data_IF_135209007184
#
_entry.id   IF_135209007184
#
_cell.length_a   1.000
_cell.length_b   1.000
_cell.length_c   1.000
_cell.angle_alpha   90.00
_cell.angle_beta   90.00
_cell.angle_gamma   90.00
#
_symmetry.space_group_name_H-M   'P 1'
#
loop_
_entity.id
_entity.type
_entity.pdbx_description
1 polymer ?
#
# COMPACT_ATOMS: atom_id res chain seq x y z
N UNK A 1 -17.84 29.46 -12.08
CA UNK A 1 -17.57 27.99 -13.15
C UNK A 1 -16.23 28.27 -13.90
N UNK A 2 -14.84 28.34 -12.95
CA UNK A 2 -13.65 28.62 -13.90
C UNK A 2 -13.34 27.05 -14.31
N UNK A 3 -13.34 26.46 -15.48
CA UNK A 3 -12.49 25.31 -15.80
C UNK A 3 -11.55 25.04 -15.17
N UNK A 4 -10.96 24.25 -14.93
CA UNK A 4 -9.81 23.54 -14.03
C UNK A 4 -8.96 22.98 -15.43
N UNK A 5 -8.29 24.30 -16.34
CA UNK A 5 -7.11 23.98 -17.33
C UNK A 5 -6.02 22.69 -16.02
N UNK A 6 -6.00 21.93 -16.42
CA UNK A 6 -5.46 20.65 -16.28
C UNK A 6 -4.45 20.96 -17.63
N UNK A 7 -2.84 22.24 -17.12
CA UNK A 7 -2.03 22.05 -17.75
C UNK A 7 -1.24 21.66 -17.39
N UNK A 8 -0.69 20.45 -18.83
CA UNK A 8 0.32 19.21 -18.51
C UNK A 8 2.12 20.31 -17.97
N UNK A 9 1.98 20.22 -16.94
CA UNK A 9 3.60 20.86 -16.42
C UNK A 9 4.54 19.80 -17.61
N UNK A 10 5.01 20.97 -18.13
CA UNK A 10 6.42 19.67 -19.08
C UNK A 10 7.83 19.83 -17.98
N UNK A 11 7.80 18.44 -17.47
CA UNK A 11 9.04 18.31 -16.93
C UNK A 11 10.30 17.58 -17.63
N UNK A 12 10.30 18.34 -19.06
CA UNK A 12 10.70 18.06 -19.74
C UNK A 12 12.09 16.92 -20.18
N UNK A 13 13.20 17.75 -19.09
CA UNK A 13 14.47 16.64 -18.76
C UNK A 13 14.32 15.44 -17.44
N UNK A 14 13.34 15.64 -17.29
CA UNK A 14 13.37 14.36 -15.85
C UNK A 14 12.89 13.45 -16.68
N UNK A 15 11.20 13.63 -16.97
CA UNK A 15 10.23 12.55 -18.10
C UNK A 15 10.10 12.80 -18.93
N UNK A 16 11.00 12.94 -19.74
CA UNK A 16 10.60 13.30 -21.05
C UNK A 16 9.28 12.18 -21.67
N UNK A 17 7.99 12.65 -22.59
CA UNK A 17 6.94 12.45 -23.41
C UNK A 17 6.02 11.69 -22.23
N UNK A 18 6.36 12.01 -20.55
CA UNK A 18 5.25 11.93 -20.34
C UNK A 18 4.17 13.12 -19.85
N UNK A 19 2.93 12.90 -19.92
CA UNK A 19 1.70 13.79 -19.51
C UNK A 19 2.19 13.72 -18.11
N UNK A 20 2.25 15.47 -16.85
CA UNK A 20 2.04 15.03 -15.79
C UNK A 20 1.04 16.07 -15.32
N UNK A 21 0.25 15.13 -14.79
CA UNK A 21 -1.12 15.81 -14.27
C UNK A 21 -0.57 16.16 -12.73
N UNK A 22 -1.49 17.32 -12.25
CA UNK A 22 -1.24 18.30 -11.32
C UNK A 22 -2.65 18.32 -11.02
N UNK A 23 -3.20 18.05 -9.61
CA UNK A 23 -3.65 18.18 -8.38
C UNK A 23 -3.34 18.63 -7.06
N UNK A 24 -4.17 19.08 -6.63
CA UNK A 24 -4.35 20.00 -5.16
C UNK A 24 -4.90 19.30 -4.02
N UNK A 25 -5.13 18.01 -4.51
CA UNK A 25 -5.17 16.85 -3.80
C UNK A 25 -3.98 16.38 -3.02
N UNK A 26 -3.84 16.42 -1.61
CA UNK A 26 -2.39 15.97 -0.58
C UNK A 26 -2.93 14.79 -0.67
N UNK A 27 -2.12 13.62 -1.64
CA UNK A 27 -2.24 12.22 -1.00
C UNK A 27 -0.91 11.87 -1.17
N UNK A 28 -0.32 11.12 -0.08
CA UNK A 28 0.99 10.31 -0.18
C UNK A 28 0.89 8.54 -1.09
N UNK A 29 2.02 8.43 -1.98
CA UNK A 29 2.32 7.38 -2.57
C UNK A 29 2.29 6.49 -1.64
N UNK A 30 2.27 5.97 -0.94
CA UNK A 30 2.06 4.78 0.20
C UNK A 30 0.60 4.55 0.53
N UNK A 31 0.33 5.25 0.74
CA UNK A 31 -1.52 5.71 0.79
C UNK A 31 -1.90 5.36 -0.46
N UNK A 32 -1.48 4.52 -1.81
CA UNK A 32 -2.07 4.34 -2.59
C UNK A 32 -1.94 3.30 -3.02
N UNK A 33 -2.56 2.00 -2.80
CA UNK A 33 -2.30 0.84 -3.82
C UNK A 33 -3.38 0.71 -4.89
N UNK A 34 -2.77 0.43 -5.95
CA UNK A 34 -3.17 0.34 -7.17
C UNK A 34 -2.94 -0.79 -7.83
N UNK A 35 -4.63 -1.32 -7.76
CA UNK A 35 -4.70 -2.82 -8.74
C UNK A 35 -5.23 -2.35 -10.19
N UNK A 36 -6.20 -3.59 -10.91
CA UNK A 36 -6.36 -3.06 -12.06
C UNK A 36 -7.71 -2.20 -12.62
N UNK A 37 -8.51 -2.70 -11.55
CA UNK A 37 -9.66 -1.52 -12.13
C UNK A 37 -10.28 -0.73 -10.38
N UNK A 38 -9.13 -0.84 -9.36
CA UNK A 38 -9.19 -0.48 -8.14
C UNK A 38 -7.78 0.57 -7.57
N UNK A 39 -8.35 1.53 -6.65
CA UNK A 39 -7.12 1.83 -5.72
C UNK A 39 -7.45 1.58 -4.59
N UNK A 40 -6.95 1.25 -3.21
CA UNK A 40 -6.89 0.64 -1.66
C UNK A 40 -6.22 2.07 -1.20
N UNK A 41 -7.38 2.41 -0.61
CA UNK A 41 -6.33 3.82 0.47
C UNK A 41 -6.98 4.03 1.66
N UNK A 42 -6.81 4.37 2.86
CA UNK A 42 -7.01 4.85 3.89
C UNK A 42 -7.99 6.19 4.51
N UNK A 43 -8.77 6.58 4.95
CA UNK A 43 -9.33 7.61 5.12
C UNK A 43 -8.44 8.69 5.62
N UNK A 44 -7.15 8.63 6.00
CA UNK A 44 -6.29 9.97 5.81
C UNK A 44 -6.26 10.90 5.21
N UNK A 45 -6.63 10.99 3.90
CA UNK A 45 -6.51 11.62 2.71
C UNK A 45 -7.95 12.79 2.57
N UNK A 46 -9.01 11.91 3.61
CA UNK A 46 -10.13 13.02 3.53
C UNK A 46 -9.86 14.23 4.90
N UNK A 47 -9.08 13.45 5.63
CA UNK A 47 -8.14 14.42 7.13
C UNK A 47 -7.75 15.15 6.53
N UNK A 48 -6.70 14.99 5.79
CA UNK A 48 -5.47 15.86 4.64
C UNK A 48 -5.95 17.50 3.74
N UNK A 49 -6.95 16.16 3.56
CA UNK A 49 -8.13 17.56 2.55
C UNK A 49 -9.31 18.33 3.20
N UNK A 50 -9.36 18.94 4.16
CA UNK A 50 -10.46 18.87 4.78
C UNK A 50 -11.50 20.58 4.09
N UNK A 51 -10.46 21.06 2.93
CA UNK A 51 -10.58 21.98 2.02
C UNK A 51 -11.65 21.54 0.81
N UNK A 52 -11.50 19.85 0.78
CA UNK A 52 -12.22 19.78 -0.46
C UNK A 52 -13.52 18.77 0.08
N UNK A 53 -14.86 18.77 -0.46
CA UNK A 53 -15.94 17.76 -0.43
C UNK A 53 -15.32 16.63 -0.11
N UNK A 54 -15.80 15.74 0.22
CA UNK A 54 -15.10 14.33 0.25
C UNK A 54 -16.06 13.88 -1.26
N UNK A 55 -17.31 13.75 -1.57
CA UNK A 55 -17.31 13.46 -3.10
C UNK A 55 -16.40 13.97 -3.99
N UNK A 56 -16.35 15.02 -4.35
CA UNK A 56 -15.10 15.63 -4.99
C UNK A 56 -13.43 14.74 -4.94
N UNK A 57 -13.35 15.05 -3.71
CA UNK A 57 -11.97 14.38 -3.82
C UNK A 57 -12.35 12.73 -4.15
N UNK A 58 -13.43 12.00 -3.99
CA UNK A 58 -13.21 10.98 -4.69
C UNK A 58 -13.67 10.93 -5.77
N UNK A 59 -14.40 11.63 -6.83
CA UNK A 59 -14.53 11.57 -8.35
C UNK A 59 -12.77 12.12 -8.92
N UNK A 60 -12.49 12.76 -7.99
CA UNK A 60 -10.59 13.54 -8.57
C UNK A 60 -9.75 12.26 -8.37
N UNK A 61 -9.96 11.33 -7.21
CA UNK A 61 -8.96 10.37 -7.54
C UNK A 61 -9.24 9.13 -8.62
N UNK A 62 -10.44 8.99 -8.56
CA UNK A 62 -10.71 8.19 -9.83
C UNK A 62 -10.32 8.82 -11.11
N UNK A 63 -10.22 9.71 -11.36
CA UNK A 63 -10.03 10.57 -12.65
C UNK A 63 -8.49 10.27 -12.48
N UNK A 64 -7.71 11.09 -11.35
CA UNK A 64 -6.45 10.45 -11.26
C UNK A 64 -5.70 9.35 -11.61
N UNK A 65 -6.07 8.41 -10.71
CA UNK A 65 -5.59 7.22 -10.97
C UNK A 65 -6.29 6.20 -11.86
N UNK A 66 -7.11 6.53 -12.78
CA UNK A 66 -7.87 5.91 -13.39
C UNK A 66 -8.62 4.82 -13.55
N UNK A 67 -9.44 4.77 -12.17
CA UNK A 67 -10.11 3.19 -12.09
C UNK A 67 -11.48 3.98 -11.40
N UNK A 68 -12.10 2.67 -11.40
CA UNK A 68 -13.51 2.82 -11.28
C UNK A 68 -13.69 2.32 -9.68
N UNK A 69 -13.13 1.76 -9.10
CA UNK A 69 -13.87 1.66 -7.20
C UNK A 69 -12.29 2.64 -6.53
N UNK A 70 -12.73 2.82 -5.65
CA UNK A 70 -12.08 3.55 -4.48
C UNK A 70 -12.57 2.58 -3.16
N UNK A 71 -11.53 1.77 -2.73
CA UNK A 71 -11.71 0.56 -1.31
C UNK A 71 -10.76 1.45 -0.56
N UNK A 72 -11.79 1.47 0.72
CA UNK A 72 -11.35 2.36 1.84
C UNK A 72 -11.51 1.68 2.93
N UNK A 73 -10.79 1.52 3.53
CA UNK A 73 -9.42 0.63 4.29
C UNK A 73 -9.82 1.47 5.22
N UNK A 74 -9.56 0.93 6.75
CA UNK A 74 -9.48 1.44 8.23
C UNK A 74 -7.92 1.75 8.31
N UNK A 75 -7.59 2.75 8.92
CA UNK A 75 -6.21 3.11 9.82
C UNK A 75 -5.67 2.35 10.49
N UNK A 76 -4.49 1.89 10.50
CA UNK A 76 -3.65 1.34 12.11
C UNK A 76 -3.16 2.37 12.52
N UNK A 77 -3.71 2.03 14.03
CA UNK A 77 -3.11 3.40 14.70
C UNK A 77 -2.29 3.79 15.42
N UNK A 78 -1.08 2.55 14.78
CA UNK A 78 0.24 2.47 15.69
C UNK A 78 0.85 2.69 14.15
N UNK A 79 0.46 3.06 12.99
CA UNK A 79 1.43 3.56 11.70
C UNK A 79 1.50 4.85 11.78
N UNK A 80 2.19 5.61 12.03
CA UNK A 80 2.05 7.15 12.17
C UNK A 80 1.79 7.48 10.84
N UNK A 81 2.14 6.42 9.18
CA UNK A 81 2.35 7.08 8.43
C UNK A 81 0.41 6.68 8.04
N UNK A 82 -0.21 6.21 8.33
CA UNK A 82 -1.18 5.80 8.29
C UNK A 82 -1.75 5.48 6.67
N UNK A 83 -0.61 4.90 6.06
CA UNK A 83 -0.59 4.19 4.31
C UNK A 83 -1.39 3.06 4.68
N UNK A 84 -1.66 3.07 3.32
CA UNK A 84 -2.50 1.56 2.74
C UNK A 84 -1.40 0.15 2.13
N UNK A 85 -0.54 0.57 1.63
CA UNK A 85 1.23 -0.35 1.61
C UNK A 85 1.52 -0.69 2.69
N UNK A 86 0.96 -0.65 4.24
CA UNK A 86 1.23 -0.88 5.37
C UNK A 86 0.65 -2.42 5.68
N UNK A 87 -0.12 -2.35 4.52
CA UNK A 87 -1.48 -3.25 5.37
C UNK A 87 -2.56 -4.07 4.30
N UNK A 88 -1.99 -3.77 3.05
CA UNK A 88 -2.10 -4.48 1.65
C UNK A 88 -0.91 -3.97 0.53
N UNK A 89 -1.00 -5.41 0.19
CA UNK A 89 -0.64 -5.24 -1.33
C UNK A 89 -0.88 -6.08 -2.17
N UNK A 90 -1.16 -6.09 -3.60
CA UNK A 90 -1.74 -6.38 -4.77
C UNK A 90 -0.79 -8.04 -4.81
N UNK A 91 -1.72 -9.41 -4.61
CA UNK A 91 -1.57 -10.86 -5.08
C UNK A 91 -1.59 -10.55 -6.46
N UNK A 92 -2.83 -10.75 -7.18
CA UNK A 92 -3.11 -10.83 -8.69
C UNK A 92 -5.20 -10.53 -8.94
N UNK A 93 -5.29 -9.33 -9.76
CA UNK A 93 -6.71 -9.22 -9.95
C UNK A 93 -7.09 -8.42 -8.72
N UNK A 94 -8.50 -9.18 -8.16
CA UNK A 94 -9.27 -8.69 -7.23
C UNK A 94 -8.26 -9.18 -5.90
N UNK A 95 -7.26 -10.48 -5.88
CA UNK A 95 -6.32 -10.58 -4.82
C UNK A 95 -5.54 -9.91 -3.93
N UNK A 96 -5.54 -9.94 -2.75
CA UNK A 96 -5.15 -9.17 -1.92
C UNK A 96 -3.88 -9.81 -0.71
N UNK A 97 -2.88 -9.52 -0.70
CA UNK A 97 -1.91 -9.94 0.59
C UNK A 97 -2.60 -8.74 1.92
N UNK A 98 -2.49 -9.18 2.81
CA UNK A 98 -2.51 -8.74 4.71
C UNK A 98 -2.22 -9.11 5.37
N UNK A 99 -1.52 -8.36 6.31
CA UNK A 99 -0.59 -9.00 7.70
C UNK A 99 -2.27 -9.58 8.37
N UNK A 100 -1.49 -10.85 8.58
CA UNK A 100 -1.75 -11.99 9.58
C UNK A 100 -1.97 -11.32 10.98
N UNK A 101 -2.80 -10.29 11.27
CA UNK A 101 -3.60 -9.65 12.94
C UNK A 101 -4.06 -10.41 13.59
N UNK A 102 -4.86 -12.01 13.40
CA UNK A 102 -5.23 -12.57 14.20
C UNK A 102 -4.65 -12.85 15.66
N UNK A 103 -3.38 -12.33 15.90
CA UNK A 103 -2.80 -12.39 17.69
C UNK A 103 -2.35 -11.34 17.86
N UNK A 104 -2.10 -10.46 16.87
CA UNK A 104 -1.71 -9.05 17.17
C UNK A 104 -2.65 -8.11 17.33
N UNK A 105 -4.07 -7.90 16.41
CA UNK A 105 -4.72 -7.05 16.41
C UNK A 105 -6.10 -7.54 15.75
N UNK A 106 -7.08 -8.59 16.32
CA UNK A 106 -7.64 -9.51 15.92
C UNK A 106 -9.18 -8.28 15.41
N UNK A 107 -9.17 -7.39 15.52
CA UNK A 107 -10.48 -6.27 15.78
C UNK A 107 -9.69 -5.37 14.69
N UNK A 108 -8.42 -5.08 14.26
CA UNK A 108 -7.78 -4.39 12.77
C UNK A 108 -8.46 -5.24 11.79
N UNK A 109 -7.80 -6.79 12.19
CA UNK A 109 -7.85 -7.64 11.57
C UNK A 109 -9.24 -7.97 10.37
N UNK A 110 -10.57 -7.89 11.15
CA UNK A 110 -11.74 -8.05 11.10
C UNK A 110 -12.47 -6.88 10.63
N UNK A 111 -11.93 -5.58 10.93
CA UNK A 111 -12.10 -4.77 10.37
C UNK A 111 -11.62 -4.21 8.89
N UNK A 112 -10.14 -4.60 8.67
CA UNK A 112 -9.89 -4.90 7.61
C UNK A 112 -10.30 -5.73 6.22
N UNK A 113 -10.53 -6.73 6.86
CA UNK A 113 -11.22 -7.67 5.78
C UNK A 113 -12.72 -7.81 5.15
N UNK A 114 -13.25 -7.12 6.10
CA UNK A 114 -14.52 -6.59 6.08
C UNK A 114 -14.57 -5.43 4.70
N UNK A 115 -13.68 -4.50 5.09
CA UNK A 115 -13.58 -3.24 4.44
C UNK A 115 -13.11 -3.87 2.82
N UNK A 116 -12.41 -4.83 2.90
CA UNK A 116 -11.75 -5.12 1.29
C UNK A 116 -12.39 -6.02 0.54
N UNK A 117 -13.89 -7.19 1.35
CA UNK A 117 -14.59 -8.02 1.05
C UNK A 117 -15.56 -7.12 0.30
N UNK A 118 -15.99 -6.10 1.01
CA UNK A 118 -16.93 -4.31 0.26
C UNK A 118 -16.57 -4.39 -0.67
N UNK A 119 -15.41 -4.00 -0.80
CA UNK A 119 -14.75 -3.55 -2.04
C UNK A 119 -14.56 -4.64 -3.30
N UNK A 120 -15.39 -5.40 -2.70
CA UNK A 120 -14.73 -6.81 -4.23
C UNK A 120 -13.48 -7.62 -3.82
N UNK A 121 -12.94 -7.37 -3.10
CA UNK A 121 -11.48 -7.85 -2.76
C UNK A 121 -11.27 -9.22 -1.83
N UNK A 122 -10.45 -9.99 -2.24
CA UNK A 122 -10.41 -11.18 -1.33
C UNK A 122 -8.66 -10.93 -0.66
N UNK A 123 -9.05 -10.94 0.26
CA UNK A 123 -7.88 -10.84 1.51
C UNK A 123 -6.89 -12.20 1.54
N UNK A 124 -5.63 -12.66 1.54
CA UNK A 124 -5.00 -13.16 1.57
C UNK A 124 -4.16 -13.00 3.01
N UNK A 125 -4.46 -13.61 4.23
CA UNK A 125 -3.14 -13.31 5.10
C UNK A 125 -1.83 -13.73 5.05
N UNK A 126 -0.76 -13.05 4.95
CA UNK A 126 0.55 -13.52 5.40
C UNK A 126 1.02 -13.71 6.18
N UNK A 127 1.89 -14.19 6.90
CA UNK A 127 2.85 -14.16 8.16
C UNK A 127 3.21 -13.08 8.63
N UNK A 128 3.17 -12.86 9.82
CA UNK A 128 2.90 -11.14 10.32
C UNK A 128 3.81 -11.37 11.47
N UNK A 129 4.72 -10.57 12.43
CA UNK A 129 5.42 -10.50 13.39
C UNK A 129 5.31 -9.28 14.05
N UNK A 130 4.76 -8.32 13.61
CA UNK A 130 4.47 -6.96 13.75
C UNK A 130 4.44 -6.97 15.77
N UNK A 131 5.16 -5.95 16.12
CA UNK A 131 4.45 -5.93 17.76
C UNK A 131 5.58 -6.51 18.95
N UNK A 132 6.48 -7.66 18.13
CA UNK A 132 6.68 -8.92 19.06
C UNK A 132 8.33 -8.43 19.55
N UNK A 133 9.18 -7.32 19.06
CA UNK A 133 10.28 -6.65 19.07
C UNK A 133 10.50 -5.34 18.49
N UNK A 134 9.53 -4.29 18.94
CA UNK A 134 9.66 -2.91 18.91
C UNK A 134 9.20 -1.60 19.10
N UNK A 135 9.55 -0.57 19.19
CA UNK A 135 9.00 0.63 19.60
C UNK A 135 7.24 0.81 18.75
N UNK A 136 6.15 2.00 19.12
CA UNK A 136 5.25 1.68 18.84
C UNK A 136 5.04 1.72 16.57
N UNK A 137 6.24 2.44 16.45
CA UNK A 137 6.22 2.99 15.02
C UNK A 137 7.00 2.19 14.54
N UNK A 138 7.27 1.33 14.80
CA UNK A 138 8.00 0.10 14.20
C UNK A 138 7.60 -0.70 13.10
N UNK A 139 7.91 -0.62 12.18
CA UNK A 139 7.27 -1.82 11.01
C UNK A 139 8.18 -3.03 10.47
N UNK A 140 8.61 -3.31 11.63
CA UNK A 140 9.63 -4.82 11.94
C UNK A 140 8.26 -5.68 12.03
N UNK A 141 8.47 -6.39 11.05
CA UNK A 141 7.79 -7.54 10.74
C UNK A 141 6.71 -7.19 9.93
N UNK A 142 7.04 -6.04 8.80
CA UNK A 142 5.41 -6.06 8.19
C UNK A 142 5.60 -6.45 7.08
N UNK A 143 5.54 -7.88 6.35
CA UNK A 143 5.93 -8.04 5.00
C UNK A 143 4.87 -8.27 3.79
N UNK A 144 3.73 -7.64 4.19
CA UNK A 144 2.99 -6.85 2.90
C UNK A 144 3.56 -5.67 2.27
N UNK A 145 4.45 -4.77 3.19
CA UNK A 145 5.73 -3.66 2.70
C UNK A 145 6.39 -4.20 1.69
N UNK A 146 5.95 -4.84 0.64
CA UNK A 146 7.00 -5.50 -0.16
C UNK A 146 6.53 -4.54 -1.70
N UNK A 147 7.60 -5.50 -2.89
CA UNK A 147 7.54 -4.41 -4.25
C UNK A 147 7.66 -5.50 -5.15
N UNK A 148 6.50 -5.44 -6.06
CA UNK A 148 6.25 -6.06 -6.90
C UNK A 148 6.95 -5.46 -8.89
N UNK A 149 8.14 -6.24 -9.29
CA UNK A 149 8.52 -6.15 -10.27
C UNK A 149 8.08 -6.81 -11.33
N UNK A 150 7.05 -7.71 -11.32
CA UNK A 150 6.73 -8.64 -12.31
C UNK A 150 7.20 -9.94 -12.53
N UNK A 151 8.33 -9.80 -12.68
CA UNK A 151 9.14 -11.18 -12.66
C UNK A 151 9.85 -11.66 -11.55
N UNK A 152 10.11 -10.28 -10.23
CA UNK A 152 10.76 -10.64 -8.85
C UNK A 152 9.93 -9.92 -8.39
N UNK A 153 10.10 -10.70 -6.55
CA UNK A 153 9.41 -10.26 -5.60
C UNK A 153 10.54 -9.59 -4.73
N UNK A 154 10.54 -8.52 -3.85
CA UNK A 154 11.34 -7.79 -3.35
C UNK A 154 10.62 -8.25 -1.72
N UNK A 155 10.85 -8.80 -1.20
CA UNK A 155 10.20 -8.97 0.14
C UNK A 155 11.21 -8.14 1.38
N UNK A 156 10.74 -7.88 2.68
CA UNK A 156 11.50 -7.24 3.32
C UNK A 156 12.31 -8.22 4.47
N UNK A 157 13.07 -8.44 4.93
CA UNK A 157 13.81 -9.21 5.76
C UNK A 157 14.61 -8.62 6.76
N UNK A 158 14.09 -9.21 7.95
CA UNK A 158 14.16 -8.30 9.39
C UNK A 158 15.36 -9.10 10.07
N UNK A 159 15.95 -9.66 10.30
CA UNK A 159 16.59 -10.70 11.31
C UNK A 159 15.95 -11.50 12.23
N UNK A 160 14.71 -12.07 11.76
CA UNK A 160 13.96 -12.48 13.05
C UNK A 160 12.96 -13.56 12.80
N UNK A 161 12.97 -14.56 13.62
CA UNK A 161 12.51 -16.24 13.09
C UNK A 161 11.10 -16.20 12.08
N UNK A 162 10.19 -15.25 12.45
CA UNK A 162 8.93 -14.96 10.97
C UNK A 162 9.62 -14.66 9.78
N UNK A 163 10.91 -14.77 9.53
CA UNK A 163 11.49 -13.97 8.48
C UNK A 163 10.86 -15.12 7.29
N UNK A 164 11.44 -16.44 7.66
CA UNK A 164 11.21 -17.67 7.05
C UNK A 164 9.83 -18.04 6.40
N UNK A 165 9.40 -18.23 7.71
CA UNK A 165 7.36 -18.20 7.37
C UNK A 165 7.19 -17.15 6.38
N UNK A 166 7.23 -16.11 6.28
CA UNK A 166 7.21 -15.29 5.69
C UNK A 166 7.58 -15.60 4.28
N UNK A 167 8.60 -15.47 4.05
CA UNK A 167 9.29 -16.15 2.76
C UNK A 167 8.73 -16.75 2.01
N UNK A 168 8.85 -18.12 2.76
CA UNK A 168 8.00 -19.17 2.18
C UNK A 168 6.83 -19.05 1.75
N UNK A 169 5.85 -18.72 2.31
CA UNK A 169 4.00 -17.97 1.94
C UNK A 169 4.32 -17.03 0.58
N UNK A 170 5.29 -16.29 1.01
CA UNK A 170 5.31 -15.28 -0.61
C UNK A 170 5.90 -15.99 -1.46
N UNK A 171 6.43 -16.91 -1.28
CA UNK A 171 7.01 -17.96 -2.43
C UNK A 171 6.17 -18.73 -3.06
N UNK A 172 5.32 -19.67 -2.23
CA UNK A 172 4.05 -20.62 -2.56
C UNK A 172 2.95 -19.43 -3.27
N UNK A 173 2.74 -18.06 -2.95
CA UNK A 173 2.10 -17.19 -3.52
C UNK A 173 1.81 -16.98 -4.80
N UNK A 174 3.24 -16.39 -5.17
CA UNK A 174 4.09 -16.48 -6.64
C UNK A 174 4.82 -17.37 -6.75
N UNK A 175 4.28 -18.84 -7.25
CA UNK A 175 5.23 -19.49 -8.15
C UNK A 175 6.13 -19.15 -9.13
N UNK A 176 5.24 -18.07 -9.61
CA UNK A 176 6.46 -17.81 -11.05
C UNK A 176 7.53 -16.34 -11.03
N UNK A 177 7.51 -16.15 -9.73
CA UNK A 177 8.38 -14.99 -9.28
C UNK A 177 9.57 -15.42 -8.65
N UNK A 178 10.91 -14.69 -8.63
CA UNK A 178 11.54 -15.23 -7.91
C UNK A 178 11.64 -14.08 -6.72
N UNK A 179 11.26 -15.00 -5.73
CA UNK A 179 11.13 -14.05 -4.29
C UNK A 179 12.55 -13.36 -3.68
N UNK A 180 12.88 -12.30 -3.41
CA UNK A 180 14.22 -11.80 -3.23
C UNK A 180 13.88 -11.37 -1.67
N UNK A 181 14.86 -11.87 -0.61
CA UNK A 181 14.28 -10.91 0.85
C UNK A 181 15.76 -9.68 1.06
N UNK A 182 14.77 -9.10 0.81
CA UNK A 182 16.17 -7.54 1.06
C UNK A 182 16.39 -7.16 2.72
N UNK A 183 17.24 -7.21 3.29
CA UNK A 183 17.74 -6.64 4.67
C UNK A 183 16.52 -5.38 5.21
N UNK A 184 15.82 -5.17 5.51
CA UNK A 184 15.02 -4.06 5.86
C UNK A 184 15.14 -3.77 7.56
N UNK A 185 16.21 -4.07 8.52
CA UNK A 185 15.97 -4.25 9.97
C UNK A 185 15.87 -2.65 10.03
N UNK A 186 17.13 -1.73 9.86
CA UNK A 186 17.32 -0.69 9.99
C UNK A 186 16.16 0.01 9.73
N UNK A 187 15.39 -0.09 8.19
CA UNK A 187 14.59 0.96 7.75
C UNK A 187 13.33 0.32 8.61
N UNK A 188 12.84 -0.91 9.53
CA UNK A 188 11.89 -1.46 9.96
C UNK A 188 11.77 -0.39 11.17
N UNK A 189 13.14 -0.31 12.03
CA UNK A 189 12.88 0.31 13.08
C UNK A 189 12.38 1.74 13.04
N UNK A 190 12.66 2.42 11.91
CA UNK A 190 12.19 3.87 11.55
C UNK A 190 10.77 4.05 11.15
N UNK A 191 10.24 2.77 11.13
CA UNK A 191 8.82 2.64 10.26
C UNK A 191 8.30 2.57 9.04
N UNK A 192 9.31 2.35 8.04
CA UNK A 192 9.33 1.68 6.55
C UNK A 192 9.78 0.73 6.44
N UNK A 193 9.36 0.41 5.12
CA UNK A 193 10.57 -1.07 4.50
C UNK A 193 9.95 -0.96 3.01
N UNK A 194 11.01 -2.21 2.28
CA UNK A 194 11.39 -1.56 0.86
C UNK A 194 9.78 -1.34 0.03
N UNK A 195 9.22 -0.81 0.12
CA UNK A 195 7.53 -0.51 -0.35
C UNK A 195 7.86 1.38 -0.61
N UNK A 196 8.28 1.90 0.91
CA UNK A 196 8.40 2.73 1.20
C UNK A 196 9.74 3.90 1.05
N UNK A 197 10.83 2.85 0.45
CA UNK A 197 11.73 3.22 -0.14
C UNK A 197 12.14 3.29 -1.97
N UNK A 198 10.69 3.03 -2.11
CA UNK A 198 10.46 2.87 -3.76
C UNK A 198 9.85 3.23 -4.21
N UNK A 199 9.69 4.23 -5.84
CA UNK A 199 9.46 4.02 -6.09
C UNK A 199 9.26 3.71 -7.66
N UNK A 200 7.97 2.88 -8.23
CA UNK A 200 8.16 1.43 -9.24
C UNK A 200 7.09 1.74 -10.02
N UNK A 201 7.47 1.63 -11.27
CA UNK A 201 6.10 1.66 -12.67
C UNK A 201 4.95 0.71 -11.94
N UNK A 202 3.81 1.18 -12.04
CA UNK A 202 2.91 0.66 -11.44
C UNK A 202 2.45 -0.57 -13.20
N UNK A 203 1.99 -1.90 -12.87
CA UNK A 203 1.84 -2.53 -13.91
C UNK A 203 0.11 -2.65 -14.40
#
# INVERSE_FOLDING_TARGET
>A
YRRMLVEPLDLGPVLPGRMVLHSELIVDGGNVVLGTDYAVLTRKVFRENPHRRRSQAEEELRELLQVDRLVWIPDDPFDFTGHADGLVAVLDGNTVLIPDLSRTDPALGKRLRRALRRGGLEPVPVTHAYKALGSADSAVGNYVNLVDLGTHLLVPQYGIPADAAAHERLAALHPRKVVTGIPCRALGRQGGAVHCATWGPVH
#
